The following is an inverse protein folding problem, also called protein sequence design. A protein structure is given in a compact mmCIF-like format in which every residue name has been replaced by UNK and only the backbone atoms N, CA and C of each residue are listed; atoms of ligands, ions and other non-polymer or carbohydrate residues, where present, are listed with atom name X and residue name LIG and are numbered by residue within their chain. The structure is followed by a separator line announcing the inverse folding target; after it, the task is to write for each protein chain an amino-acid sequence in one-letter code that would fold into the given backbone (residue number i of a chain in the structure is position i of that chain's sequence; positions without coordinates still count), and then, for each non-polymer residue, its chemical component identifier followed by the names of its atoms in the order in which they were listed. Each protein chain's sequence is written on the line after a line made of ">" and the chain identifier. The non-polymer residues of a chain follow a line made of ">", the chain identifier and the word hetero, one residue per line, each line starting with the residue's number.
data_IF_161988116669
#
_entry.id   IF_161988116669
#
_cell.length_a   1.000
_cell.length_b   1.000
_cell.length_c   1.000
_cell.angle_alpha   90.00
_cell.angle_beta   90.00
_cell.angle_gamma   90.00
#
_symmetry.space_group_name_H-M   'P 1'
#
loop_
_entity.id
_entity.type
_entity.pdbx_description
1 polymer ?
#
# COMPACT_ATOMS: atom_id res chain seq x y z
N UNK A 1 -1.82 -16.69 -19.70
CA UNK A 1 -2.94 -16.39 -18.59
C UNK A 1 -2.42 -14.70 -18.46
N UNK A 2 -3.65 -14.05 -18.30
CA UNK A 2 -3.02 -12.62 -18.15
C UNK A 2 -2.92 -12.79 -16.03
N UNK A 3 -2.20 -11.95 -15.44
CA UNK A 3 -2.01 -11.86 -14.10
C UNK A 3 -3.48 -11.39 -13.26
N UNK A 4 -3.88 -11.80 -12.40
CA UNK A 4 -4.79 -11.11 -11.96
C UNK A 4 -4.03 -10.30 -11.33
N UNK A 5 -5.23 -9.21 -10.80
CA UNK A 5 -4.80 -7.91 -10.19
C UNK A 5 -5.59 -7.55 -9.37
N UNK A 6 -5.12 -6.47 -8.60
CA UNK A 6 -6.45 -6.05 -7.05
C UNK A 6 -7.12 -5.19 -8.17
N UNK A 7 -8.50 -5.07 -7.76
CA UNK A 7 -9.02 -3.67 -8.29
C UNK A 7 -9.39 -2.60 -7.20
N UNK A 8 -10.11 -1.32 -7.55
CA UNK A 8 -10.28 0.01 -6.82
C UNK A 8 -10.95 -0.78 -5.80
N UNK A 9 -11.65 -1.93 -5.85
CA UNK A 9 -12.47 -2.31 -5.01
C UNK A 9 -12.08 -3.51 -3.53
N UNK A 10 -10.74 -3.87 -4.06
CA UNK A 10 -9.73 -4.77 -3.29
C UNK A 10 -10.50 -6.31 -3.44
N UNK A 11 -10.79 -6.79 -4.33
CA UNK A 11 -10.92 -7.76 -5.21
C UNK A 11 -10.02 -8.55 -6.07
N UNK A 12 -9.58 -9.55 -5.92
CA UNK A 12 -8.76 -10.02 -6.74
C UNK A 12 -9.67 -10.33 -8.09
N UNK A 13 -9.09 -9.73 -9.18
CA UNK A 13 -9.98 -9.97 -10.82
C UNK A 13 -8.85 -10.59 -11.71
N UNK A 14 -9.47 -11.35 -12.83
CA UNK A 14 -8.59 -11.32 -14.02
C UNK A 14 -9.28 -9.99 -14.76
N UNK A 15 -9.21 -9.68 -15.59
CA UNK A 15 -9.35 -8.34 -16.26
C UNK A 15 -10.78 -8.27 -17.27
N UNK A 16 -11.67 -9.62 -17.09
CA UNK A 16 -12.54 -9.94 -17.63
C UNK A 16 -13.92 -10.48 -16.40
N UNK A 17 -14.11 -9.56 -15.43
CA UNK A 17 -15.08 -10.09 -14.48
C UNK A 17 -14.21 -11.61 -13.73
N UNK A 18 -13.83 -12.56 -14.15
CA UNK A 18 -13.51 -13.31 -13.65
C UNK A 18 -12.88 -13.67 -12.56
N UNK A 19 -13.35 -14.15 -11.30
CA UNK A 19 -13.10 -13.96 -9.89
C UNK A 19 -11.54 -14.71 -9.83
N UNK A 20 -10.39 -14.58 -9.42
CA UNK A 20 -9.35 -15.21 -9.39
C UNK A 20 -9.26 -16.11 -7.61
N UNK A 21 -8.49 -17.36 -7.39
CA UNK A 21 -8.47 -17.26 -6.75
C UNK A 21 -7.58 -16.79 -5.98
N UNK A 22 -7.98 -16.80 -4.10
CA UNK A 22 -7.58 -15.99 -3.25
C UNK A 22 -6.11 -15.82 -3.20
N UNK A 23 -5.29 -17.09 -3.59
CA UNK A 23 -4.10 -17.48 -3.38
C UNK A 23 -3.04 -16.44 -4.95
N UNK A 24 -4.30 -16.34 -5.86
CA UNK A 24 -3.27 -15.58 -7.34
C UNK A 24 -2.98 -14.38 -6.60
N UNK A 25 -3.69 -13.51 -6.50
CA UNK A 25 -3.35 -11.63 -6.05
C UNK A 25 -2.43 -11.77 -4.84
N UNK A 26 -1.33 -12.64 -5.63
CA UNK A 26 0.22 -12.39 -4.07
C UNK A 26 0.47 -10.85 -4.17
N UNK A 27 -0.05 -10.33 -3.00
CA UNK A 27 0.58 -9.62 -2.47
C UNK A 27 -0.45 -8.15 -1.60
N UNK A 28 -0.03 -7.32 -0.73
CA UNK A 28 -0.96 -6.59 -0.29
C UNK A 28 -1.41 -5.12 -1.22
N UNK A 29 -2.83 -5.16 -1.42
CA UNK A 29 -3.16 -4.02 -2.46
C UNK A 29 -3.01 -2.56 -2.38
N UNK A 30 -2.25 -2.16 -1.08
CA UNK A 30 -1.57 -1.27 -0.60
C UNK A 30 -2.72 0.30 -0.50
N UNK A 31 -4.20 -0.31 -0.28
CA UNK A 31 -5.59 0.65 -0.17
C UNK A 31 -5.47 1.22 1.31
N UNK A 32 -5.34 0.53 2.09
CA UNK A 32 -5.66 0.69 3.71
C UNK A 32 -3.91 1.79 4.10
N UNK A 33 -3.62 1.92 3.97
CA UNK A 33 -2.75 3.38 4.87
C UNK A 33 -2.83 4.74 5.45
N UNK A 34 -2.00 4.48 6.32
CA UNK A 34 -1.68 5.67 7.23
C UNK A 34 -0.15 5.78 7.09
N UNK A 35 -0.43 7.52 7.27
CA UNK A 35 0.69 8.23 7.51
C UNK A 35 1.77 7.79 8.96
N UNK A 36 2.74 7.19 9.12
CA UNK A 36 3.49 7.18 10.06
C UNK A 36 5.28 8.09 10.08
N UNK A 37 5.30 8.42 11.42
CA UNK A 37 6.67 8.90 11.97
C UNK A 37 7.46 8.10 11.87
N UNK A 38 8.79 8.45 10.83
CA UNK A 38 9.80 7.37 10.66
C UNK A 38 10.77 8.53 11.82
N UNK A 39 10.71 9.68 11.61
CA UNK A 39 12.10 10.60 12.80
C UNK A 39 11.27 11.92 13.07
N UNK A 40 11.99 11.48 14.35
CA UNK A 40 11.80 13.18 14.75
C UNK A 40 12.58 13.96 15.30
N UNK A 41 13.33 15.03 14.50
CA UNK A 41 14.70 15.64 15.03
C UNK A 41 14.42 16.92 14.82
N UNK A 42 14.70 17.55 16.83
CA UNK A 42 14.66 19.12 16.95
C UNK A 42 13.12 19.50 16.29
N UNK A 43 13.27 20.31 15.16
CA UNK A 43 12.64 21.28 14.04
C UNK A 43 12.10 20.29 12.97
N UNK A 44 12.38 19.43 13.13
CA UNK A 44 12.27 18.60 11.50
C UNK A 44 10.81 17.06 12.12
N UNK A 45 10.37 16.74 11.23
CA UNK A 45 9.97 15.47 11.38
C UNK A 45 9.84 14.65 9.76
N UNK A 46 10.10 13.21 9.64
CA UNK A 46 10.07 12.70 8.47
C UNK A 46 9.05 11.49 8.65
N UNK A 47 7.93 11.87 7.46
CA UNK A 47 6.85 10.94 7.75
C UNK A 47 6.79 9.98 6.48
N UNK A 48 6.33 8.76 6.61
CA UNK A 48 5.95 8.51 5.01
C UNK A 48 4.42 7.31 5.14
N UNK A 49 4.06 6.90 4.09
CA UNK A 49 2.73 6.28 4.01
C UNK A 49 3.24 4.64 4.27
N UNK A 50 2.00 4.02 5.02
CA UNK A 50 2.38 2.55 5.45
C UNK A 50 1.12 2.20 4.70
N UNK A 51 1.25 1.00 4.21
CA UNK A 51 0.05 -0.27 4.18
C UNK A 51 0.01 -0.78 5.67
N UNK A 52 -1.58 -0.96 5.76
CA UNK A 52 -1.71 -0.87 7.88
C UNK A 52 -1.89 -2.69 7.34
N UNK A 53 -2.54 -3.33 6.45
CA UNK A 53 -2.51 -4.94 6.16
C UNK A 53 -0.66 -5.76 5.89
N UNK A 54 -0.21 -5.09 6.09
CA UNK A 54 1.38 -5.46 5.61
C UNK A 54 2.51 -5.23 5.81
N UNK A 55 2.66 -4.07 6.81
CA UNK A 55 3.55 -2.82 6.82
C UNK A 55 4.30 -2.35 6.01
N UNK A 56 4.04 -2.49 5.07
CA UNK A 56 4.97 -2.28 4.46
C UNK A 56 4.81 -0.53 3.58
N UNK A 57 6.07 0.32 3.71
CA UNK A 57 6.27 1.93 2.64
C UNK A 57 6.15 1.88 1.49
N UNK A 58 4.57 2.52 1.28
CA UNK A 58 4.37 2.56 -0.11
C UNK A 58 4.64 4.22 -0.88
N UNK A 59 5.58 4.87 -0.24
CA UNK A 59 5.42 6.31 -0.64
C UNK A 59 7.26 6.17 -0.14
N UNK A 60 7.88 6.94 -1.24
CA UNK A 60 8.93 7.58 -0.57
C UNK A 60 8.83 8.52 0.54
N UNK A 61 9.31 8.56 1.80
CA UNK A 61 9.80 9.71 2.79
C UNK A 61 9.75 11.24 2.58
N UNK A 62 8.28 11.59 3.36
CA UNK A 62 9.09 13.14 3.63
C UNK A 62 9.49 13.48 4.91
N UNK A 63 10.06 14.76 4.73
CA UNK A 63 10.47 15.84 5.77
C UNK A 63 9.74 16.86 5.81
N UNK A 64 9.10 17.56 6.63
CA UNK A 64 8.76 18.41 7.00
C UNK A 64 9.56 19.53 7.75
N UNK A 65 10.24 20.54 8.20
CA UNK A 65 11.06 21.51 9.16
C UNK A 65 10.14 22.60 9.50
N UNK A 66 9.97 22.46 10.82
CA UNK A 66 9.52 24.17 11.47
C UNK A 66 10.09 24.85 11.89
#
# INVERSE_FOLDING_TARGET
>A
MKPCQHTEDSYCLQLENDYCRSDECKGCNHKDTSIIVLEVVATCEKTALQCDNCGEIVTEPKTDCR
#
